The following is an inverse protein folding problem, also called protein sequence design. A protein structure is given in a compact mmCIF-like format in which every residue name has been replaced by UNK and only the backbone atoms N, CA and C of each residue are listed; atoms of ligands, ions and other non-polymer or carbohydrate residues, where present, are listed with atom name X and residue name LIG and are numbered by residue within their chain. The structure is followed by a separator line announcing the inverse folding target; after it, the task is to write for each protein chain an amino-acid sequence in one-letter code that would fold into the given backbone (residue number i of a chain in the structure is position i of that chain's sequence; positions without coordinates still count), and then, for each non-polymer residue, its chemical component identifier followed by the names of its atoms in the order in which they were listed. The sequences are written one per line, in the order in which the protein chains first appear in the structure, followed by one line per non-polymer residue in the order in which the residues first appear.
data_IF_548799582754
#
_entry.id   IF_548799582754
#
_cell.length_a   1.000
_cell.length_b   1.000
_cell.length_c   1.000
_cell.angle_alpha   90.00
_cell.angle_beta   90.00
_cell.angle_gamma   90.00
#
_symmetry.space_group_name_H-M   'P 1'
#
loop_
_entity.id
_entity.type
_entity.pdbx_description
1 polymer ?
#
# COMPACT_ATOMS: atom_id res chain seq x y z
N UNK A 1 35.91 -16.37 33.64
CA UNK A 1 35.68 -15.63 33.35
C UNK A 1 34.70 -15.79 32.44
N UNK A 2 33.51 -14.57 32.83
CA UNK A 2 32.00 -14.52 31.46
C UNK A 2 32.36 -13.92 29.89
N UNK A 3 32.06 -14.54 28.86
CA UNK A 3 31.80 -13.88 27.98
C UNK A 3 30.90 -14.01 26.85
N UNK A 4 29.76 -13.49 27.63
CA UNK A 4 28.50 -13.17 27.07
C UNK A 4 28.01 -12.89 25.68
N UNK A 5 28.39 -13.85 24.63
CA UNK A 5 27.97 -13.22 23.54
C UNK A 5 26.53 -13.41 23.89
N UNK A 6 25.96 -12.26 23.47
CA UNK A 6 24.51 -11.69 23.95
C UNK A 6 24.05 -11.56 21.83
N UNK A 7 23.61 -12.64 21.24
CA UNK A 7 22.98 -12.67 19.69
C UNK A 7 22.16 -12.14 19.88
N UNK A 8 21.61 -10.88 19.64
CA UNK A 8 20.53 -9.67 18.83
C UNK A 8 19.57 -10.76 18.10
N UNK A 9 18.57 -11.76 18.73
CA UNK A 9 17.82 -12.18 18.76
C UNK A 9 16.84 -11.03 17.82
N UNK A 10 17.00 -10.61 16.07
CA UNK A 10 16.01 -10.35 15.45
C UNK A 10 14.79 -10.40 15.95
N UNK A 11 14.16 -9.82 17.08
CA UNK A 11 12.89 -9.82 17.21
C UNK A 11 11.79 -9.67 15.61
N UNK A 12 12.03 -10.48 15.24
CA UNK A 12 10.80 -10.13 14.49
C UNK A 12 9.34 -10.23 15.10
N UNK A 13 9.09 -8.76 14.64
CA UNK A 13 7.74 -8.93 15.75
C UNK A 13 7.07 -9.05 14.11
N UNK A 14 5.94 -10.32 14.60
CA UNK A 14 5.18 -10.54 14.18
C UNK A 14 3.96 -9.55 14.39
N UNK A 15 3.52 -8.65 13.35
CA UNK A 15 2.40 -8.50 13.44
C UNK A 15 1.08 -8.70 12.90
N UNK A 16 0.08 -9.10 13.66
CA UNK A 16 -1.23 -10.09 13.02
C UNK A 16 -1.40 -9.53 12.01
N UNK A 17 -1.57 -10.00 10.83
CA UNK A 17 -1.75 -9.66 9.94
C UNK A 17 -2.96 -10.54 9.47
N UNK A 18 -3.43 -11.66 9.97
CA UNK A 18 -4.20 -12.60 9.84
C UNK A 18 -5.72 -12.14 9.58
N UNK A 19 -5.63 -10.66 9.27
CA UNK A 19 -7.65 -10.29 9.30
C UNK A 19 -7.74 -9.23 8.41
N UNK A 20 -6.57 -8.56 8.01
CA UNK A 20 -6.73 -7.62 7.18
C UNK A 20 -6.04 -7.59 5.80
N UNK A 21 -6.58 -6.66 4.59
CA UNK A 21 -5.86 -6.61 3.62
C UNK A 21 -5.16 -5.70 3.07
N UNK A 22 -3.98 -5.59 3.48
CA UNK A 22 -2.92 -4.01 3.43
C UNK A 22 -2.39 -4.05 1.75
N UNK A 23 -2.73 -2.70 1.25
CA UNK A 23 -2.53 -1.95 0.30
C UNK A 23 -1.14 -1.40 0.49
N UNK A 24 -0.06 -1.46 0.21
CA UNK A 24 1.41 -1.04 0.29
C UNK A 24 1.91 -0.73 -0.86
N UNK A 25 1.83 0.76 -1.07
CA UNK A 25 2.53 1.95 -2.20
C UNK A 25 3.86 2.38 -1.43
N UNK A 26 4.55 2.15 -2.39
CA UNK A 26 5.92 2.62 -2.94
C UNK A 26 5.51 3.89 -3.55
N UNK A 27 6.01 5.42 -2.99
CA UNK A 27 5.64 6.73 -3.42
C UNK A 27 6.83 7.47 -3.88
N UNK A 28 6.39 8.39 -5.12
CA UNK A 28 7.00 9.28 -5.44
C UNK A 28 7.51 10.26 -4.37
N UNK A 29 9.01 10.46 -3.93
CA UNK A 29 9.45 11.30 -3.03
C UNK A 29 8.82 12.81 -3.41
N UNK A 30 8.31 13.59 -2.24
CA UNK A 30 7.06 14.72 -2.02
C UNK A 30 8.50 15.81 -2.28
N UNK A 31 8.15 16.45 -3.32
CA UNK A 31 8.78 17.99 -3.84
C UNK A 31 8.91 18.73 -2.42
N UNK A 32 9.83 19.42 -2.36
CA UNK A 32 10.00 20.76 -1.28
C UNK A 32 8.38 21.74 -0.84
N UNK A 33 7.87 21.46 -0.46
CA UNK A 33 6.47 22.34 0.16
C UNK A 33 5.36 21.96 -0.65
N UNK A 34 5.49 20.92 -1.47
CA UNK A 34 4.10 19.93 -1.92
C UNK A 34 3.04 19.41 -0.62
N UNK A 35 2.02 19.38 -0.82
CA UNK A 35 0.70 18.64 0.12
C UNK A 35 1.38 17.28 0.33
N UNK A 36 1.18 16.95 1.49
CA UNK A 36 1.45 15.26 1.88
C UNK A 36 0.48 14.71 1.40
N UNK A 37 1.52 13.33 0.88
CA UNK A 37 1.05 12.38 0.42
C UNK A 37 -0.41 12.16 0.36
N UNK A 38 -0.73 11.80 2.37
CA UNK A 38 -1.89 11.69 2.80
C UNK A 38 -3.07 12.43 2.85
N UNK A 39 -2.50 13.63 2.74
CA UNK A 39 -3.80 15.28 2.86
C UNK A 39 -4.01 14.85 1.41
N UNK A 40 -3.90 14.68 0.32
CA UNK A 40 -4.15 14.62 -1.00
C UNK A 40 -4.41 13.58 -1.32
N UNK A 41 -4.43 12.38 -0.65
CA UNK A 41 -5.20 10.85 -0.53
C UNK A 41 -6.74 11.10 -0.07
N UNK A 42 -6.92 11.80 1.23
CA UNK A 42 -7.92 12.35 1.78
C UNK A 42 -9.00 12.91 1.41
N UNK A 43 -8.16 13.76 0.48
CA UNK A 43 -8.93 14.83 -0.50
C UNK A 43 -9.67 13.87 -1.40
N UNK A 44 -9.23 13.27 -2.28
CA UNK A 44 -9.51 12.28 -3.17
C UNK A 44 -10.40 11.01 -2.50
N UNK A 45 -10.29 10.77 -1.77
CA UNK A 45 -11.46 9.92 -0.99
C UNK A 45 -12.44 10.20 -0.61
N UNK A 46 -12.85 11.09 -0.41
CA UNK A 46 -14.16 12.63 -0.64
C UNK A 46 -15.08 12.32 -1.84
N UNK A 47 -14.61 11.25 -3.06
CA UNK A 47 -15.30 10.70 -4.06
C UNK A 47 -16.00 9.13 -4.15
N UNK A 48 -15.50 8.84 -3.16
CA UNK A 48 -16.13 7.75 -2.58
C UNK A 48 -17.24 7.51 -1.05
N UNK A 49 -17.89 8.59 -0.63
CA UNK A 49 -18.13 8.81 0.61
C UNK A 49 -17.19 8.17 2.16
N UNK A 50 -16.23 8.37 1.69
CA UNK A 50 -15.23 7.78 2.89
C UNK A 50 -14.63 9.29 4.21
N UNK A 51 -15.49 8.79 4.91
CA UNK A 51 -15.65 9.47 6.34
C UNK A 51 -14.24 9.35 7.21
N UNK A 52 -13.92 10.59 7.51
CA UNK A 52 -12.48 10.66 8.81
C UNK A 52 -13.10 10.17 9.79
N UNK A 53 -12.48 9.04 10.57
CA UNK A 53 -13.16 9.03 11.78
C UNK A 53 -11.36 9.15 13.27
N UNK A 54 -12.07 9.70 14.17
CA UNK A 54 -11.14 9.76 15.03
C UNK A 54 -10.14 11.06 14.60
N UNK A 55 -9.34 11.25 15.15
CA UNK A 55 -8.50 12.12 15.06
C UNK A 55 -6.95 11.86 14.17
N UNK A 56 -6.36 12.84 13.35
CA UNK A 56 -5.37 12.48 12.20
C UNK A 56 -4.41 11.96 13.39
N UNK A 57 -3.29 11.38 13.43
CA UNK A 57 -1.88 10.98 13.99
C UNK A 57 -0.62 11.24 13.42
N UNK A 58 0.19 12.33 13.82
CA UNK A 58 1.23 12.61 13.13
C UNK A 58 2.28 12.99 14.19
N UNK A 59 3.72 12.10 13.89
CA UNK A 59 4.79 12.01 14.29
C UNK A 59 5.86 12.25 13.37
N UNK A 60 6.99 13.40 14.02
CA UNK A 60 7.97 14.16 13.43
C UNK A 60 9.01 15.12 13.99
N UNK A 61 9.52 15.94 13.25
CA UNK A 61 10.54 16.89 14.19
C UNK A 61 9.94 18.17 14.23
N UNK A 62 8.34 18.25 13.77
CA UNK A 62 7.38 19.90 14.33
C UNK A 62 7.91 20.75 13.13
N UNK A 63 8.80 20.53 11.91
CA UNK A 63 9.18 21.21 10.64
C UNK A 63 9.14 20.50 9.77
N UNK A 64 8.51 20.73 8.05
CA UNK A 64 8.35 19.92 7.23
C UNK A 64 7.44 18.70 7.09
N UNK A 65 8.18 18.11 6.56
CA UNK A 65 6.99 16.58 6.04
C UNK A 65 6.95 15.72 7.60
N UNK A 66 6.03 15.43 8.33
CA UNK A 66 6.05 13.93 8.92
C UNK A 66 6.50 12.87 9.01
N UNK A 67 7.39 12.36 9.57
CA UNK A 67 8.38 11.09 9.54
C UNK A 67 6.95 10.09 9.39
N UNK A 68 5.52 9.88 10.39
CA UNK A 68 4.85 9.48 10.10
C UNK A 68 2.85 10.39 10.05
N UNK A 69 2.22 9.49 9.55
CA UNK A 69 1.21 10.82 9.41
C UNK A 69 0.12 9.42 9.08
N UNK A 70 -1.06 9.51 10.10
CA UNK A 70 -2.37 8.33 10.24
C UNK A 70 -3.85 9.05 10.11
N UNK A 71 -4.61 7.79 9.74
CA UNK A 71 -5.72 8.59 9.63
C UNK A 71 -6.56 7.26 9.98
N UNK A 72 -7.81 7.23 10.95
CA UNK A 72 -8.71 6.41 10.72
C UNK A 72 -10.07 6.70 9.62
N UNK A 73 -10.45 5.58 9.58
CA UNK A 73 -11.25 6.35 8.26
C UNK A 73 -12.56 4.99 8.10
N UNK A 74 -13.78 5.26 7.39
CA UNK A 74 -14.88 4.91 7.39
C UNK A 74 -15.10 4.77 6.39
N UNK A 75 -15.67 3.97 5.58
CA UNK A 75 -16.48 3.79 4.03
C UNK A 75 -17.29 2.47 4.34
N UNK A 76 -18.95 3.27 4.27
CA UNK A 76 -20.19 2.37 4.28
C UNK A 76 -19.98 1.21 5.28
N UNK A 77 -19.80 1.95 6.27
CA UNK A 77 -19.69 0.94 7.55
C UNK A 77 -18.61 0.00 7.65
N UNK A 78 -17.32 -0.19 6.77
CA UNK A 78 -16.36 -0.63 6.68
C UNK A 78 -14.97 0.26 7.53
N UNK A 79 -14.40 -0.21 8.25
CA UNK A 79 -13.12 0.51 9.33
C UNK A 79 -11.81 0.18 8.08
N UNK A 80 -11.39 1.67 8.12
CA UNK A 80 -10.31 1.99 6.83
C UNK A 80 -9.16 2.30 7.70
N UNK A 81 -8.11 1.65 7.72
CA UNK A 81 -6.66 2.65 8.56
C UNK A 81 -5.69 3.55 6.98
N UNK A 82 -5.62 4.36 7.34
CA UNK A 82 -4.16 5.21 6.37
C UNK A 82 -3.20 5.47 7.22
N UNK A 83 -2.14 4.91 6.69
CA UNK A 83 -0.75 5.33 7.53
C UNK A 83 0.10 5.58 5.91
N UNK A 84 1.15 7.35 6.06
CA UNK A 84 1.68 7.61 5.29
C UNK A 84 3.61 7.74 6.02
N UNK A 85 4.37 7.24 5.34
CA UNK A 85 5.30 7.11 6.50
C UNK A 85 6.48 7.46 5.18
N UNK A 86 7.04 8.90 5.97
CA UNK A 86 8.40 9.53 5.05
C UNK A 86 9.37 9.01 5.40
N UNK A 87 10.60 8.60 4.73
CA UNK A 87 11.72 8.04 4.80
C UNK A 87 13.02 9.06 4.81
N UNK A 88 13.61 9.13 5.75
CA UNK A 88 14.78 10.45 5.69
C UNK A 88 15.65 9.72 4.57
N UNK A 89 15.75 8.59 4.06
CA UNK A 89 16.36 7.26 2.94
C UNK A 89 15.87 8.17 1.26
N UNK A 90 14.90 8.84 1.59
CA UNK A 90 14.01 9.29 0.52
C UNK A 90 13.02 7.88 -0.46
N UNK A 91 12.75 7.29 0.66
CA UNK A 91 11.35 6.14 0.21
C UNK A 91 10.32 6.65 1.19
N UNK A 92 9.50 7.11 0.39
CA UNK A 92 7.98 7.38 0.97
C UNK A 92 7.12 6.33 0.56
N UNK A 93 6.45 6.10 2.08
CA UNK A 93 5.59 4.34 1.73
C UNK A 93 4.34 5.41 2.30
N UNK A 94 2.88 4.49 2.01
CA UNK A 94 1.55 4.38 1.88
C UNK A 94 1.25 2.79 2.35
N UNK A 95 0.18 2.84 3.29
CA UNK A 95 -0.57 1.70 3.60
C UNK A 95 -1.25 1.79 3.96
N UNK A 96 -2.58 1.29 3.13
CA UNK A 96 -3.69 1.36 3.37
C UNK A 96 -4.43 0.40 4.06
N UNK A 97 -4.83 0.18 5.18
CA UNK A 97 -5.50 -1.05 5.86
C UNK A 97 -7.03 -1.16 5.51
N UNK A 98 -7.47 -2.19 5.14
CA UNK A 98 -8.51 -2.88 4.68
C UNK A 98 -9.02 -3.84 5.64
N UNK A 99 -10.63 -4.25 5.89
CA UNK A 99 -11.02 -5.86 5.63
C UNK A 99 -10.64 -6.32 5.17
N UNK A 100 -10.67 -7.96 5.85
CA UNK A 100 -9.99 -8.83 5.06
C UNK A 100 -10.92 -9.15 3.44
N UNK A 101 -10.03 -9.38 2.87
CA UNK A 101 -10.53 -9.09 0.87
C UNK A 101 -11.89 -9.87 1.08
N UNK A 102 -11.86 -10.90 1.51
CA UNK A 102 -13.16 -11.93 0.99
C UNK A 102 -14.40 -11.26 1.87
N UNK A 103 -14.31 -10.61 3.06
CA UNK A 103 -15.36 -9.66 3.98
C UNK A 103 -15.64 -8.33 2.99
N UNK A 104 -14.42 -7.27 2.94
CA UNK A 104 -14.75 -6.23 1.60
C UNK A 104 -15.56 -6.62 0.24
N UNK A 105 -15.12 -7.65 -0.12
CA UNK A 105 -16.33 -7.88 -1.76
C UNK A 105 -16.97 -8.71 -1.89
N UNK A 106 -17.15 -9.25 -0.56
CA UNK A 106 -18.89 -9.29 0.16
C UNK A 106 -20.12 -8.26 0.36
N UNK A 107 -19.32 -7.25 1.20
CA UNK A 107 -19.79 -5.70 1.21
C UNK A 107 -20.00 -5.11 0.19
N UNK A 108 -18.93 -4.60 -0.16
CA UNK A 108 -18.75 -3.68 -1.75
C UNK A 108 -18.18 -4.52 -3.10
N UNK A 109 -19.04 -3.76 -4.05
CA UNK A 109 -18.56 -4.63 -5.39
C UNK A 109 -16.96 -4.70 -5.84
N UNK A 110 -16.71 -5.61 -6.10
CA UNK A 110 -14.83 -5.39 -6.32
C UNK A 110 -14.18 -4.52 -7.44
N UNK A 111 -15.14 -4.00 -7.94
CA UNK A 111 -14.56 -3.09 -9.40
C UNK A 111 -14.51 -1.73 -8.33
N UNK A 112 -15.23 -1.44 -7.25
CA UNK A 112 -15.53 -0.12 -6.49
C UNK A 112 -14.36 0.07 -5.35
N UNK A 113 -14.02 -1.21 -4.79
CA UNK A 113 -13.03 -1.68 -4.90
C UNK A 113 -11.51 -1.30 -5.06
N UNK A 114 -11.49 -1.73 -6.58
CA UNK A 114 -10.24 -1.21 -7.33
C UNK A 114 -10.27 -0.16 -7.57
N UNK A 115 -11.37 0.89 -7.63
CA UNK A 115 -11.03 2.20 -7.74
C UNK A 115 -10.86 2.85 -7.04
N UNK A 116 -11.24 2.42 -5.33
CA UNK A 116 -11.05 3.16 -4.26
C UNK A 116 -9.27 2.56 -4.13
N UNK A 117 -8.77 1.77 -4.64
CA UNK A 117 -7.93 1.63 -4.33
C UNK A 117 -6.71 2.44 -5.54
N UNK A 118 -7.47 2.69 -6.62
CA UNK A 118 -6.84 3.22 -8.19
C UNK A 118 -6.85 4.39 -7.69
N UNK A 119 -7.68 5.46 -7.14
CA UNK A 119 -7.82 6.55 -6.79
C UNK A 119 -6.54 6.96 -5.44
N UNK A 120 -5.97 6.19 -4.34
CA UNK A 120 -5.32 5.57 -3.45
C UNK A 120 -3.95 6.19 -4.21
N UNK A 121 -3.66 5.49 -5.21
CA UNK A 121 -2.53 5.43 -5.48
C UNK A 121 -1.60 6.51 -6.34
N UNK A 122 -3.43 6.92 -7.03
CA UNK A 122 -3.17 8.08 -8.48
C UNK A 122 -2.83 9.73 -7.28
N UNK A 123 -3.60 9.30 -6.17
CA UNK A 123 -3.51 11.02 -4.93
C UNK A 123 -2.07 10.93 -4.07
N UNK A 124 -1.45 9.41 -4.13
CA UNK A 124 -0.37 9.88 -3.58
C UNK A 124 1.03 9.80 -4.27
N UNK A 125 0.73 9.34 -5.84
CA UNK A 125 1.55 9.45 -6.47
C UNK A 125 2.43 7.86 -6.39
N UNK A 126 1.67 6.83 -6.53
CA UNK A 126 2.21 5.65 -6.01
C UNK A 126 3.24 4.99 -7.65
N UNK A 127 4.34 4.63 -7.27
CA UNK A 127 4.99 3.83 -8.80
C UNK A 127 4.78 2.76 -8.74
N UNK A 128 4.78 1.90 -7.46
CA UNK A 128 4.48 0.58 -7.28
C UNK A 128 3.42 0.27 -6.56
N UNK A 129 3.22 -1.22 -6.06
CA UNK A 129 2.71 -1.09 -4.66
C UNK A 129 2.22 -3.44 -4.87
N UNK A 130 2.19 -3.55 -3.78
CA UNK A 130 1.07 -5.04 -3.47
C UNK A 130 -0.18 -4.84 -2.43
N UNK A 131 -0.96 -6.02 -2.94
CA UNK A 131 -1.91 -5.96 -2.25
C UNK A 131 -2.25 -7.54 -1.35
N UNK A 132 -2.13 -7.91 -0.17
CA UNK A 132 -2.13 -8.99 0.31
C UNK A 132 -2.93 -8.97 1.72
N UNK A 133 -3.36 -10.01 1.51
CA UNK A 133 -4.31 -11.08 3.24
C UNK A 133 -2.40 -11.18 4.00
N UNK A 134 -2.16 -10.92 5.29
CA UNK A 134 -1.06 -11.47 5.97
C UNK A 134 0.28 -11.28 5.43
N UNK A 135 0.35 -10.95 4.76
CA UNK A 135 1.73 -10.69 3.65
C UNK A 135 2.30 -9.49 4.08
N UNK A 136 4.10 -9.39 4.57
CA UNK A 136 4.70 -7.80 4.32
C UNK A 136 4.59 -7.50 2.96
N UNK A 137 4.82 -5.65 2.83
CA UNK A 137 4.74 -5.65 1.40
C UNK A 137 5.88 -5.76 0.84
N UNK A 138 5.80 -5.24 -0.88
CA UNK A 138 7.03 -5.20 -1.67
C UNK A 138 7.69 -4.15 -1.95
N UNK A 139 8.51 -4.13 -1.10
CA UNK A 139 9.54 -2.98 -1.34
C UNK A 139 10.34 -2.79 -2.62
N UNK A 140 10.12 -3.59 -3.15
CA UNK A 140 11.36 -3.40 -4.07
C UNK A 140 10.13 -4.05 -5.85
N UNK A 141 10.39 -3.44 -6.92
CA UNK A 141 10.35 -4.47 -8.28
C UNK A 141 10.74 -5.47 -8.26
N UNK A 142 9.50 -6.52 -8.78
CA UNK A 142 10.44 -7.85 -9.16
C UNK A 142 11.32 -7.13 -10.87
N UNK A 143 12.54 -7.76 -10.51
CA UNK A 143 13.36 -7.68 -12.08
C UNK A 143 13.63 -8.96 -12.97
N UNK A 144 12.46 -9.97 -13.06
CA UNK A 144 12.45 -11.11 -13.98
C UNK A 144 11.07 -11.23 -13.65
N UNK A 145 10.37 -12.33 -14.40
CA UNK A 145 9.19 -13.32 -14.65
C UNK A 145 9.15 -13.94 -13.14
N UNK A 146 10.58 -14.65 -13.03
CA UNK A 146 10.10 -15.88 -12.08
C UNK A 146 10.28 -14.74 -10.73
N UNK A 147 10.82 -13.92 -10.17
CA UNK A 147 10.44 -12.70 -9.00
C UNK A 147 9.11 -12.68 -9.18
N UNK A 148 8.80 -12.05 -10.51
CA UNK A 148 6.87 -11.64 -10.56
C UNK A 148 6.49 -12.42 -10.27
N UNK A 149 6.46 -13.72 -10.53
CA UNK A 149 5.43 -14.85 -10.33
C UNK A 149 5.63 -15.43 -9.13
N UNK A 150 6.69 -15.61 -7.87
CA UNK A 150 6.76 -15.19 -6.63
C UNK A 150 6.13 -14.56 -5.89
N UNK A 151 6.52 -13.17 -6.16
CA UNK A 151 5.08 -12.36 -5.37
C UNK A 151 3.92 -12.13 -5.75
N UNK A 152 3.56 -12.59 -7.15
CA UNK A 152 2.29 -12.69 -7.69
C UNK A 152 1.34 -14.25 -6.58
N UNK A 153 2.38 -14.93 -6.24
CA UNK A 153 1.55 -16.12 -5.31
C UNK A 153 1.64 -16.08 -3.91
N UNK A 154 2.12 -14.53 -3.16
CA UNK A 154 2.08 -14.57 -2.18
C UNK A 154 0.96 -13.07 -1.92
N UNK A 155 0.73 -12.78 -3.08
CA UNK A 155 -0.46 -11.29 -3.22
C UNK A 155 -1.23 -11.70 -3.59
N UNK A 156 -2.58 -11.19 -3.09
CA UNK A 156 -3.35 -11.32 -4.00
C UNK A 156 -3.33 -10.28 -5.48
N UNK A 157 -2.42 -9.05 -5.56
CA UNK A 157 -2.70 -8.08 -6.60
C UNK A 157 -1.54 -7.41 -6.53
N UNK A 158 -0.76 -7.37 -7.46
CA UNK A 158 0.38 -6.11 -7.40
C UNK A 158 -0.20 -5.04 -8.93
N UNK A 159 0.36 -3.55 -8.21
CA UNK A 159 0.55 -3.05 -8.81
C UNK A 159 1.77 -2.61 -9.36
N UNK A 160 1.66 -2.50 -10.63
CA UNK A 160 3.34 -2.50 -11.36
C UNK A 160 3.38 -1.17 -12.17
N UNK A 161 4.31 -0.43 -12.90
CA UNK A 161 4.95 0.32 -14.21
C UNK A 161 4.18 -0.45 -15.75
N UNK A 162 4.00 0.47 -16.12
CA UNK A 162 3.07 0.02 -17.43
C UNK A 162 4.35 -0.72 -18.11
N UNK A 163 5.78 -0.54 -17.89
CA UNK A 163 6.98 -1.16 -18.65
C UNK A 163 7.25 -2.65 -18.04
N UNK A 164 6.66 -2.61 -17.10
CA UNK A 164 6.62 -4.78 -16.95
C UNK A 164 5.91 -5.37 -17.37
N UNK A 165 5.79 -5.13 -18.51
CA UNK A 165 4.43 -5.60 -19.17
C UNK A 165 5.00 -7.16 -20.07
N UNK A 166 6.42 -7.04 -20.54
CA UNK A 166 7.05 -8.15 -21.22
C UNK A 166 7.00 -9.15 -20.07
N UNK A 167 7.11 -8.76 -18.67
CA UNK A 167 7.30 -10.20 -17.45
C UNK A 167 5.81 -11.03 -17.13
N UNK A 168 5.14 -9.55 -17.15
CA UNK A 168 3.74 -10.20 -16.56
C UNK A 168 2.94 -11.34 -17.07
N UNK A 169 3.41 -11.20 -18.40
CA UNK A 169 2.91 -12.64 -19.57
C UNK A 169 3.52 -13.50 -19.31
N UNK A 170 4.87 -13.61 -19.28
CA UNK A 170 5.95 -14.91 -19.08
C UNK A 170 6.16 -15.33 -17.50
N UNK A 171 5.38 -14.58 -16.56
CA UNK A 171 4.99 -14.52 -15.28
C UNK A 171 4.06 -15.58 -15.29
N UNK A 172 2.82 -15.59 -16.43
CA UNK A 172 1.71 -16.51 -16.13
C UNK A 172 0.49 -16.05 -15.16
N UNK A 173 0.40 -14.71 -14.87
CA UNK A 173 -0.45 -13.78 -14.67
C UNK A 173 -2.02 -14.06 -15.37
N UNK A 174 -2.93 -14.27 -14.40
CA UNK A 174 -4.37 -14.66 -14.83
C UNK A 174 -5.01 -13.39 -15.24
N UNK A 175 -4.80 -12.47 -15.19
CA UNK A 175 -5.15 -11.15 -15.54
C UNK A 175 -3.86 -9.78 -15.42
N UNK A 176 -4.17 -9.12 -16.29
CA UNK A 176 -3.37 -8.04 -16.32
C UNK A 176 -4.36 -6.60 -17.27
N UNK A 177 -4.39 -5.77 -16.36
CA UNK A 177 -5.32 -4.41 -16.75
C UNK A 177 -4.46 -2.73 -16.16
N UNK A 178 -4.82 -2.39 -17.24
CA UNK A 178 -4.33 -0.68 -16.77
C UNK A 178 -5.52 0.44 -16.06
N UNK A 179 -5.03 0.64 -14.92
CA UNK A 179 -5.83 1.36 -13.80
C UNK A 179 -6.04 2.69 -14.47
N UNK A 180 -6.78 3.78 -14.74
CA UNK A 180 -7.78 4.64 -15.26
C UNK A 180 -6.52 6.23 -14.78
N UNK A 181 -7.15 6.07 -12.75
CA UNK A 181 -6.79 7.20 -12.30
C UNK A 181 -5.30 7.29 -12.07
N UNK A 182 -3.97 6.10 -11.95
CA UNK A 182 -2.93 5.82 -11.60
C UNK A 182 -2.08 5.86 -12.85
N UNK A 183 -2.62 5.53 -13.38
CA UNK A 183 -2.26 4.51 -14.87
C UNK A 183 -0.89 3.06 -14.51
N UNK A 184 -1.02 2.54 -13.17
CA UNK A 184 -0.63 1.43 -12.80
C UNK A 184 -1.08 0.44 -13.54
N UNK A 185 -0.77 -0.29 -13.71
CA UNK A 185 -0.97 -2.03 -14.15
C UNK A 185 -1.41 -3.08 -12.94
N UNK A 186 -2.42 -3.35 -13.17
CA UNK A 186 -3.10 -4.34 -12.16
C UNK A 186 -2.57 -5.47 -12.53
N UNK A 187 -2.20 -6.60 -11.78
CA UNK A 187 -2.02 -7.96 -12.20
C UNK A 187 -2.34 -8.67 -11.00
N UNK A 188 -2.75 -9.81 -11.54
CA UNK A 188 -3.49 -10.80 -11.01
C UNK A 188 -2.79 -12.29 -11.01
N UNK A 189 -2.72 -13.12 -10.46
CA UNK A 189 -2.25 -14.12 -9.95
C UNK A 189 -3.52 -15.12 -10.59
#
# INVERSE_FOLDING_TARGET
MSSRNRARRRQIVELPSAGQTVVSLMLRSVEDGGPWPLTRVLTALGAFDVERVGVARALGDRRGIPLFHSQELRWRNLALFLEARHGRDGVDELSLELPPWDDLVGAVDQEEVWRLIDTVAAASDAQFGSIGDGEPPEVLLPDDAPSLRAQLRRHLALLLPEWTGDDVEAAQATSARVLDASGLVLVTS
#
